data_IF_265740876291
#
_entry.id   IF_265740876291
#
_cell.length_a   1.000
_cell.length_b   1.000
_cell.length_c   1.000
_cell.angle_alpha   90.00
_cell.angle_beta   90.00
_cell.angle_gamma   90.00
#
_symmetry.space_group_name_H-M   'P 1'
#
loop_
_entity.id
_entity.type
_entity.pdbx_description
1 polymer ?
#
# COMPACT_ATOMS: atom_id res chain seq x y z
N UNK A 1 -12.91 -24.35 -12.46
CA UNK A 1 -11.55 -24.66 -11.29
C UNK A 1 -10.71 -24.08 -11.65
N UNK A 2 -10.27 -23.08 -11.09
CA UNK A 2 -9.38 -22.73 -10.15
C UNK A 2 -8.32 -23.16 -9.78
N UNK A 3 -7.20 -23.72 -10.31
CA UNK A 3 -6.27 -24.18 -9.36
C UNK A 3 -5.80 -23.24 -8.17
N UNK A 4 -6.40 -23.37 -6.79
CA UNK A 4 -6.22 -22.34 -5.79
C UNK A 4 -4.24 -22.90 -5.08
N UNK A 5 -3.52 -21.93 -5.98
CA UNK A 5 -2.26 -22.27 -5.18
C UNK A 5 -2.63 -20.77 -3.99
N UNK A 6 -1.66 -21.72 -2.82
CA UNK A 6 -1.90 -20.33 -2.13
C UNK A 6 -0.80 -19.83 -2.19
N UNK A 7 -1.45 -18.13 -1.63
CA UNK A 7 -0.62 -17.00 -1.81
C UNK A 7 0.63 -17.35 -1.08
N UNK A 8 1.88 -16.30 -1.17
CA UNK A 8 2.89 -17.12 -0.58
C UNK A 8 2.35 -15.59 1.01
N UNK A 9 3.02 -16.46 1.93
CA UNK A 9 2.32 -16.23 3.44
C UNK A 9 2.89 -14.67 3.33
N UNK A 10 3.97 -13.70 2.55
CA UNK A 10 4.47 -12.47 2.72
C UNK A 10 3.20 -11.41 2.31
N UNK A 11 2.74 -12.32 0.99
CA UNK A 11 1.30 -11.46 0.28
C UNK A 11 0.21 -11.53 1.61
N UNK A 12 -0.08 -12.45 2.13
CA UNK A 12 -0.82 -12.64 3.53
C UNK A 12 -0.70 -10.91 4.41
N UNK A 13 0.38 -11.25 4.61
CA UNK A 13 0.20 -9.83 5.65
C UNK A 13 0.39 -8.59 4.83
N UNK A 14 0.88 -8.50 3.82
CA UNK A 14 1.24 -7.26 3.22
C UNK A 14 -0.01 -6.66 2.95
N UNK A 15 -1.09 -7.79 2.23
CA UNK A 15 -2.63 -7.32 2.22
C UNK A 15 -3.47 -7.18 3.24
N UNK A 16 -2.83 -7.73 4.77
CA UNK A 16 -3.91 -7.40 5.96
C UNK A 16 -3.29 -6.13 6.03
N UNK A 17 -2.26 -5.75 6.27
CA UNK A 17 -1.54 -4.34 6.22
C UNK A 17 -2.25 -3.45 5.54
N UNK A 18 -2.40 -3.44 4.37
CA UNK A 18 -3.25 -2.81 2.94
C UNK A 18 -4.51 -2.63 3.44
N UNK A 19 -5.32 -3.57 3.88
CA UNK A 19 -6.84 -3.38 4.09
C UNK A 19 -6.76 -2.37 5.28
N UNK A 20 -5.60 -2.66 6.09
CA UNK A 20 -5.95 -2.09 7.68
C UNK A 20 -5.55 -0.66 7.74
N UNK A 21 -4.60 0.04 6.65
CA UNK A 21 -3.90 1.32 6.73
C UNK A 21 -5.22 1.82 5.50
N UNK A 22 -5.93 1.02 4.79
CA UNK A 22 -6.88 1.95 3.66
C UNK A 22 -8.27 2.16 4.93
N UNK A 23 -8.70 1.09 5.45
CA UNK A 23 -9.46 0.87 6.48
C UNK A 23 -9.55 2.53 7.61
N UNK A 24 -8.29 2.82 7.95
CA UNK A 24 -7.74 3.61 8.95
C UNK A 24 -7.46 5.24 8.30
N UNK A 25 -7.82 5.60 7.13
CA UNK A 25 -7.69 6.59 6.23
C UNK A 25 -9.31 7.28 6.69
N UNK A 26 -9.90 6.60 7.10
CA UNK A 26 -11.71 7.07 7.79
C UNK A 26 -10.87 7.90 9.12
N UNK A 27 -10.07 7.93 9.91
CA UNK A 27 -9.88 8.80 10.79
C UNK A 27 -8.82 9.82 10.34
N UNK A 28 -8.26 10.34 9.40
CA UNK A 28 -7.67 11.07 8.75
C UNK A 28 -8.36 11.97 7.92
N UNK A 29 -9.72 11.55 7.79
CA UNK A 29 -10.74 12.51 6.92
C UNK A 29 -10.96 13.68 7.73
N UNK A 30 -10.67 14.87 7.76
CA UNK A 30 -10.99 16.48 8.45
C UNK A 30 -12.20 16.56 8.28
N UNK A 31 -13.04 16.30 9.27
CA UNK A 31 -14.50 16.90 9.49
C UNK A 31 -14.54 18.23 9.16
N UNK A 32 -15.26 18.86 8.05
CA UNK A 32 -15.30 19.75 7.50
C UNK A 32 -15.14 20.83 8.59
N UNK A 33 -14.42 21.43 8.77
CA UNK A 33 -14.69 23.17 9.74
C UNK A 33 -15.18 23.79 8.71
N UNK A 34 -16.37 23.97 9.35
CA UNK A 34 -17.59 25.06 8.92
C UNK A 34 -18.89 24.69 8.78
N UNK A 35 -19.59 24.60 10.17
CA UNK A 35 -20.77 24.73 9.69
C UNK A 35 -21.31 26.07 9.29
N UNK A 36 -22.36 26.56 8.23
CA UNK A 36 -22.84 27.80 7.49
C UNK A 36 -23.77 28.51 8.75
N UNK A 37 -23.42 29.93 8.93
CA UNK A 37 -24.66 30.26 10.14
C UNK A 37 -25.60 30.24 9.98
N UNK A 38 -26.42 29.62 10.38
CA UNK A 38 -28.12 29.07 10.15
C UNK A 38 -28.73 28.76 11.09
N UNK A 39 -29.60 29.80 12.02
CA UNK A 39 -30.99 29.05 12.92
C UNK A 39 -30.35 28.27 14.01
N UNK A 40 -30.64 29.10 15.27
CA UNK A 40 -30.28 28.06 16.81
C UNK A 40 -30.78 26.47 16.49
N UNK A 41 -31.91 26.11 16.38
CA UNK A 41 -32.75 25.30 15.85
C UNK A 41 -31.85 24.00 15.31
N UNK A 42 -31.31 24.33 14.57
CA UNK A 42 -30.59 23.34 13.27
C UNK A 42 -29.54 23.08 13.70
N UNK A 43 -28.23 24.24 14.46
CA UNK A 43 -27.29 23.84 14.80
C UNK A 43 -27.17 22.77 15.89
N UNK A 44 -27.71 22.79 17.18
CA UNK A 44 -28.02 21.56 18.18
C UNK A 44 -27.37 20.15 17.65
N UNK A 45 -28.23 20.07 16.47
CA UNK A 45 -28.70 18.99 16.05
C UNK A 45 -27.65 18.32 14.93
N UNK A 46 -26.76 19.90 14.27
CA UNK A 46 -25.70 19.36 13.39
C UNK A 46 -24.49 19.02 14.89
N UNK A 47 -24.76 19.24 15.68
CA UNK A 47 -23.27 19.07 16.79
C UNK A 47 -23.86 17.88 16.96
N UNK A 48 -24.87 17.80 17.34
CA UNK A 48 -25.20 16.31 18.14
C UNK A 48 -24.57 14.68 17.11
N UNK A 49 -24.79 15.56 15.72
CA UNK A 49 -24.39 14.20 14.46
C UNK A 49 -22.97 14.32 14.28
N UNK A 50 -22.32 15.96 14.44
CA UNK A 50 -20.71 15.73 14.53
C UNK A 50 -20.12 15.47 15.24
N UNK A 51 -20.53 15.21 16.18
CA UNK A 51 -20.26 14.66 17.76
C UNK A 51 -19.91 13.03 17.58
N UNK A 52 -21.48 12.42 17.44
CA UNK A 52 -21.27 10.97 16.99
C UNK A 52 -20.70 10.29 15.56
N UNK A 53 -20.14 11.38 14.92
CA UNK A 53 -18.94 11.08 13.76
C UNK A 53 -18.10 10.79 14.03
N UNK A 54 -17.80 11.94 15.17
CA UNK A 54 -16.13 11.91 16.05
C UNK A 54 -16.35 11.11 16.67
N UNK A 55 -17.42 10.32 17.02
CA UNK A 55 -17.19 9.39 18.15
C UNK A 55 -16.93 7.68 17.65
N UNK A 56 -17.59 7.82 16.18
CA UNK A 56 -17.81 6.58 15.68
C UNK A 56 -16.79 6.47 14.95
N UNK A 57 -15.75 7.37 14.64
CA UNK A 57 -14.35 7.61 13.22
C UNK A 57 -13.11 7.49 14.83
N UNK A 58 -13.33 8.11 16.06
CA UNK A 58 -12.22 8.09 17.15
C UNK A 58 -12.39 6.23 18.00
N UNK A 59 -13.49 5.28 17.70
CA UNK A 59 -13.43 4.55 18.10
C UNK A 59 -12.86 3.37 16.56
N UNK A 60 -13.21 3.34 15.68
CA UNK A 60 -12.80 2.87 14.26
C UNK A 60 -10.95 2.56 14.44
N UNK A 61 -10.73 4.09 14.58
CA UNK A 61 -9.18 4.59 14.94
C UNK A 61 -8.70 3.72 16.11
N UNK A 62 -9.27 3.72 17.15
CA UNK A 62 -8.46 2.52 18.46
C UNK A 62 -8.71 0.88 17.77
N UNK A 63 -9.58 0.19 17.02
CA UNK A 63 -10.00 -1.13 16.69
C UNK A 63 -8.89 -1.13 15.56
N UNK A 64 -8.51 0.04 14.66
CA UNK A 64 -7.47 -0.26 13.54
C UNK A 64 -6.46 -0.23 14.16
N UNK A 65 -5.97 0.26 15.13
CA UNK A 65 -4.54 0.22 15.52
C UNK A 65 -4.25 -0.88 16.79
N UNK A 66 -5.28 -1.49 17.25
CA UNK A 66 -4.99 -2.85 17.83
C UNK A 66 -5.13 -4.22 16.78
N UNK A 67 -5.80 -3.76 16.04
CA UNK A 67 -5.50 -4.78 14.33
C UNK A 67 -4.36 -4.90 14.17
N UNK A 68 -3.99 -3.21 14.05
CA UNK A 68 -2.26 -3.71 13.53
C UNK A 68 -1.61 -4.20 14.46
N UNK A 69 -1.34 -3.60 15.25
CA UNK A 69 -0.42 -4.46 16.76
C UNK A 69 -0.71 -6.01 16.84
N UNK A 70 -1.81 -6.34 16.26
CA UNK A 70 -2.22 -7.94 16.57
C UNK A 70 -1.15 -8.41 15.05
N UNK A 71 -1.42 -7.62 14.16
CA UNK A 71 -0.83 -8.20 12.85
C UNK A 71 0.76 -7.93 12.68
N UNK A 72 1.25 -6.92 13.53
CA UNK A 72 2.82 -6.87 13.93
C UNK A 72 2.75 -8.26 14.71
N UNK A 73 2.20 -8.80 15.72
CA UNK A 73 2.62 -10.03 16.86
C UNK A 73 2.18 -11.30 15.98
N UNK A 74 1.38 -11.21 14.77
CA UNK A 74 1.29 -12.40 13.67
C UNK A 74 2.63 -12.75 12.83
N UNK A 75 3.08 -11.72 12.27
CA UNK A 75 4.62 -11.48 11.69
C UNK A 75 5.27 -12.27 12.33
N UNK A 76 5.77 -11.94 13.86
CA UNK A 76 6.43 -11.75 14.50
C UNK A 76 6.56 -13.05 14.97
N UNK A 77 5.12 -14.11 15.49
CA UNK A 77 5.35 -15.25 15.41
C UNK A 77 6.03 -16.17 14.23
N UNK A 78 5.18 -15.58 13.25
CA UNK A 78 5.48 -16.70 12.10
C UNK A 78 7.01 -16.39 11.00
N UNK A 79 7.72 -15.05 11.66
CA UNK A 79 8.90 -15.30 11.45
C UNK A 79 9.71 -16.40 12.09
N UNK A 80 9.47 -17.19 12.89
CA UNK A 80 10.23 -18.18 13.23
C UNK A 80 9.87 -19.70 12.24
N UNK A 81 8.65 -19.46 11.52
CA UNK A 81 8.51 -21.04 10.75
C UNK A 81 8.53 -20.95 9.20
N UNK A 82 8.22 -19.28 8.87
CA UNK A 82 8.37 -18.62 7.38
C UNK A 82 9.50 -18.22 6.89
N UNK A 83 10.20 -17.48 7.85
CA UNK A 83 11.49 -16.69 7.54
C UNK A 83 10.96 -15.57 7.11
N UNK A 84 9.92 -15.22 6.76
CA UNK A 84 9.39 -13.70 6.30
C UNK A 84 9.74 -12.43 7.24
N UNK A 85 10.59 -11.81 6.67
CA UNK A 85 10.83 -10.71 7.25
C UNK A 85 10.27 -9.41 6.64
N UNK A 86 9.51 -8.48 7.27
CA UNK A 86 8.41 -7.61 6.97
C UNK A 86 9.29 -6.43 6.20
N UNK A 87 10.65 -5.98 7.25
CA UNK A 87 11.51 -5.19 6.79
C UNK A 87 12.63 -4.93 5.47
N UNK A 88 12.33 -6.24 4.39
CA UNK A 88 12.39 -6.58 3.13
C UNK A 88 11.72 -6.24 2.11
N UNK A 89 9.74 -6.01 2.99
CA UNK A 89 8.60 -5.43 1.59
C UNK A 89 8.94 -4.32 1.93
N UNK A 90 8.42 -3.96 0.28
CA UNK A 90 8.40 -2.25 -0.03
C UNK A 90 6.94 -1.71 0.66
N UNK A 91 6.10 -2.63 1.30
CA UNK A 91 5.15 -1.88 1.72
C UNK A 91 4.93 -1.55 2.99
N UNK A 92 5.81 -1.88 3.95
CA UNK A 92 6.41 -2.25 5.52
C UNK A 92 8.13 -1.09 5.70
N UNK A 93 8.49 -1.29 4.55
CA UNK A 93 9.81 -0.90 4.44
C UNK A 93 9.73 0.24 3.08
N UNK A 94 9.17 1.27 2.94
CA UNK A 94 9.10 1.87 1.23
C UNK A 94 11.03 2.75 1.35
N UNK A 95 11.10 2.45 -0.26
CA UNK A 95 12.13 2.55 -0.87
C UNK A 95 12.36 4.21 -0.74
N UNK A 96 11.45 5.14 -0.26
CA UNK A 96 11.25 6.31 0.21
C UNK A 96 10.57 6.54 1.36
N UNK A 97 11.39 7.21 2.08
CA UNK A 97 10.95 7.50 3.35
C UNK A 97 9.65 8.28 3.62
N UNK A 98 9.78 9.56 2.47
CA UNK A 98 8.77 10.41 2.65
C UNK A 98 7.42 9.53 1.78
N UNK A 99 7.56 8.79 1.26
CA UNK A 99 6.18 8.16 1.01
C UNK A 99 5.55 7.19 1.75
N UNK A 100 4.44 7.30 1.98
CA UNK A 100 3.19 6.67 2.86
C UNK A 100 2.63 5.49 2.11
N UNK A 101 2.09 4.66 1.95
CA UNK A 101 1.27 3.67 1.56
C UNK A 101 -0.26 4.16 1.67
N UNK A 102 -0.39 4.88 3.12
CA UNK A 102 -1.63 5.30 3.37
C UNK A 102 -1.83 6.73 2.39
N UNK A 103 -0.87 7.45 2.02
CA UNK A 103 -1.21 8.67 1.37
C UNK A 103 -1.87 8.18 -0.24
N UNK A 104 -0.55 7.20 -0.86
CA UNK A 104 -1.19 6.43 -2.06
C UNK A 104 -2.28 5.79 -1.89
N UNK A 105 -2.81 5.08 -0.98
CA UNK A 105 -3.88 4.59 -1.05
C UNK A 105 -5.31 5.44 -1.06
N UNK A 106 -5.21 6.99 -0.31
CA UNK A 106 -5.93 7.31 -0.41
C UNK A 106 -6.30 8.28 -1.50
N UNK A 107 -5.45 8.60 -2.41
CA UNK A 107 -5.41 9.51 -4.12
C UNK A 107 -6.12 8.21 -4.65
N UNK A 108 -5.69 7.18 -4.61
CA UNK A 108 -6.36 6.04 -5.51
C UNK A 108 -7.59 5.54 -4.70
N UNK A 109 -7.67 5.43 -3.99
CA UNK A 109 -9.37 4.91 -3.32
C UNK A 109 -10.34 6.40 -3.42
N UNK A 110 -9.67 7.01 -3.65
CA UNK A 110 -10.19 8.73 -4.37
C UNK A 110 -11.01 8.84 -5.33
N UNK A 111 -10.12 8.43 -6.38
CA UNK A 111 -9.83 8.32 -7.43
C UNK A 111 -11.51 7.36 -7.91
N UNK A 112 -11.41 5.85 -7.68
CA UNK A 112 -12.40 5.06 -7.43
C UNK A 112 -13.58 5.82 -7.52
N UNK A 113 -13.39 6.15 -6.07
CA UNK A 113 -14.68 6.70 -5.26
C UNK A 113 -15.64 7.38 -6.23
N UNK A 114 -14.96 8.34 -7.27
CA UNK A 114 -15.43 9.48 -7.92
C UNK A 114 -15.91 8.88 -9.09
N UNK A 115 -15.05 7.88 -9.85
CA UNK A 115 -15.29 7.36 -11.00
C UNK A 115 -16.68 6.19 -10.81
N UNK A 116 -16.77 5.25 -9.94
CA UNK A 116 -17.66 4.21 -9.62
C UNK A 116 -18.89 4.73 -8.49
N UNK A 117 -19.04 6.58 -8.36
CA UNK A 117 -19.78 7.13 -7.37
C UNK A 117 -21.51 6.48 -7.21
N UNK A 118 -21.75 5.90 -8.44
CA UNK A 118 -22.77 5.24 -8.48
C UNK A 118 -23.12 3.84 -8.08
N UNK A 119 -22.35 3.48 -8.70
CA UNK A 119 -22.23 1.77 -8.34
C UNK A 119 -21.77 1.93 -6.93
N UNK A 120 -20.77 2.10 -6.71
CA UNK A 120 -20.75 1.93 -5.01
C UNK A 120 -21.23 2.42 -4.30
N UNK A 121 -22.33 3.77 -4.43
CA UNK A 121 -23.59 3.68 -3.94
C UNK A 121 -24.84 2.72 -3.84
N UNK A 122 -25.03 2.13 -5.17
CA UNK A 122 -25.76 0.96 -5.27
C UNK A 122 -25.32 -0.27 -4.22
N UNK A 123 -24.34 -0.62 -4.54
CA UNK A 123 -24.07 -1.95 -4.06
C UNK A 123 -23.45 -1.53 -2.48
N UNK A 124 -23.22 -0.56 -1.74
CA UNK A 124 -23.09 0.06 0.03
C UNK A 124 -24.91 -0.27 -0.12
N UNK A 125 -26.04 -0.04 -0.39
CA UNK A 125 -27.22 -0.12 -0.22
C UNK A 125 -28.16 -1.27 -0.28
N UNK A 126 -27.25 -1.52 -0.78
CA UNK A 126 -27.22 -3.89 -1.47
C UNK A 126 -26.81 -4.00 0.21
N UNK A 127 -25.38 -4.29 0.44
CA UNK A 127 -25.10 -4.48 1.41
C UNK A 127 -25.66 -4.26 2.59
N UNK A 128 -26.23 -3.05 2.78
CA UNK A 128 -26.78 -2.53 4.49
C UNK A 128 -28.17 -3.20 4.03
N UNK A 129 -28.93 -3.59 2.74
CA UNK A 129 -30.10 -4.26 3.29
C UNK A 129 -29.83 -5.81 3.90
N UNK A 130 -28.88 -6.10 3.72
CA UNK A 130 -28.62 -7.81 4.09
C UNK A 130 -27.84 -7.86 5.02
N UNK A 131 -27.28 -9.24 5.43
CA UNK A 131 -27.13 -10.04 6.37
C UNK A 131 -25.40 -9.18 6.58
N UNK A 132 -24.36 -9.36 7.50
CA UNK A 132 -23.03 -8.81 6.99
C UNK A 132 -22.73 -10.32 7.08
N UNK A 133 -22.32 -10.47 5.84
CA UNK A 133 -21.57 -12.17 5.55
C UNK A 133 -20.79 -11.98 4.37
N UNK A 134 -19.44 -12.85 3.96
CA UNK A 134 -18.80 -13.09 3.16
C UNK A 134 -19.20 -13.21 1.73
N UNK A 135 -20.20 -13.94 1.39
CA UNK A 135 -20.84 -14.14 0.74
C UNK A 135 -21.56 -13.14 -0.35
N UNK A 136 -22.54 -12.06 1.10
CA UNK A 136 -22.93 -11.02 0.25
C UNK A 136 -21.93 -9.72 -0.06
N UNK A 137 -21.03 -9.76 0.41
CA UNK A 137 -20.25 -8.72 0.60
C UNK A 137 -19.09 -8.96 -0.83
N UNK A 138 -18.92 -10.18 -0.98
CA UNK A 138 -18.30 -11.24 -2.31
C UNK A 138 -18.54 -10.87 -3.63
N UNK A 139 -20.09 -11.00 -3.99
CA UNK A 139 -20.97 -10.88 -4.83
C UNK A 139 -21.23 -9.59 -5.04
N UNK A 140 -21.59 -8.50 -4.27
CA UNK A 140 -21.57 -6.97 -4.35
C UNK A 140 -20.59 -6.55 -4.69
N UNK A 141 -19.07 -6.84 -3.87
CA UNK A 141 -17.91 -6.70 -4.59
C UNK A 141 -17.64 -7.25 -6.51
N UNK A 142 -17.80 -8.23 -6.68
CA UNK A 142 -17.87 -8.38 -8.10
C UNK A 142 -18.83 -8.04 -8.96
N UNK A 143 -19.78 -7.32 -8.40
CA UNK A 143 -20.65 -6.61 -9.90
C UNK A 143 -20.07 -5.38 -9.37
N UNK A 144 -19.80 -4.50 -8.67
CA UNK A 144 -19.14 -3.43 -8.87
C UNK A 144 -17.95 -3.35 -9.59
N UNK A 145 -17.05 -4.55 -9.20
CA UNK A 145 -15.15 -4.31 -9.87
C UNK A 145 -15.65 -5.01 -11.34
N UNK A 146 -17.05 -5.52 -11.90
CA UNK A 146 -17.39 -5.12 -13.55
C UNK A 146 -16.86 -4.19 -14.52
N UNK A 147 -17.20 -2.93 -13.34
CA UNK A 147 -17.17 -1.94 -14.03
C UNK A 147 -15.95 -1.26 -14.21
N UNK A 148 -14.76 -1.56 -13.45
CA UNK A 148 -13.54 -1.34 -12.88
C UNK A 148 -12.50 -2.15 -13.93
N UNK A 149 -10.94 -1.52 -13.86
CA UNK A 149 -10.80 -2.17 -14.85
C UNK A 149 -8.83 -2.16 -14.50
N UNK A 150 -8.09 -2.98 -14.20
CA UNK A 150 -7.19 -2.43 -13.60
C UNK A 150 -6.58 -2.89 -12.00
N UNK A 151 -5.64 -1.75 -11.64
CA UNK A 151 -5.80 -1.50 -10.17
C UNK A 151 -7.00 -0.93 -9.68
N UNK A 152 -7.94 0.11 -10.60
CA UNK A 152 -9.09 0.60 -9.99
C UNK A 152 -9.77 -0.86 -9.18
N UNK A 153 -10.05 -2.21 -9.89
CA UNK A 153 -10.92 -3.04 -9.99
C UNK A 153 -10.28 -3.43 -8.26
N UNK A 154 -8.73 -3.44 -8.28
CA UNK A 154 -8.58 -4.18 -6.67
C UNK A 154 -8.65 -2.96 -5.91
N UNK A 155 -9.03 -1.97 -5.91
CA UNK A 155 -9.22 -0.75 -5.25
C UNK A 155 -10.83 -0.51 -4.53
N UNK A 156 -11.52 -1.64 -5.82
CA UNK A 156 -12.88 -1.36 -5.18
C UNK A 156 -13.69 -2.15 -4.18
N UNK A 157 -12.76 -3.43 -3.79
CA UNK A 157 -13.27 -3.65 -2.65
C UNK A 157 -12.63 -3.09 -1.08
N UNK A 158 -11.40 -2.38 -1.19
CA UNK A 158 -11.31 -1.38 -0.07
C UNK A 158 -12.02 -0.35 -0.19
N UNK A 159 -12.75 0.60 -1.13
CA UNK A 159 -13.28 1.33 -0.72
C UNK A 159 -14.99 1.15 -0.08
N UNK A 160 -15.59 -0.02 -0.92
CA UNK A 160 -16.64 -0.30 -0.16
C UNK A 160 -16.81 -0.87 1.32
N UNK A 161 -15.56 -1.45 1.39
CA UNK A 161 -15.48 -2.14 2.97
C UNK A 161 -15.50 -0.77 4.06
N UNK A 162 -14.70 0.49 3.16
CA UNK A 162 -14.31 1.79 4.10
C UNK A 162 -15.93 2.03 4.18
N UNK A 163 -16.70 1.92 3.26
CA UNK A 163 -17.74 3.10 3.54
C UNK A 163 -19.06 1.61 4.22
N UNK A 164 -18.92 0.57 4.13
CA UNK A 164 -19.37 -0.37 5.08
C UNK A 164 -19.07 0.00 6.24
N UNK A 165 -18.31 -0.48 6.44
CA UNK A 165 -17.37 0.00 8.03
C UNK A 165 -18.02 1.14 8.72
N UNK A 166 -18.05 2.47 8.48
CA UNK A 166 -18.58 3.52 8.91
C UNK A 166 -19.88 3.51 8.83
N UNK A 167 -20.86 2.77 7.92
CA UNK A 167 -22.26 2.87 8.07
C UNK A 167 -23.03 1.70 8.83
N UNK A 168 -22.11 0.52 9.24
CA UNK A 168 -22.54 -0.24 10.45
C UNK A 168 -21.36 0.14 11.70
N UNK A 169 -20.48 0.81 12.01
CA UNK A 169 -20.36 1.48 13.10
C UNK A 169 -21.11 2.29 13.50
N UNK A 170 -21.61 3.30 12.53
CA UNK A 170 -22.47 4.38 12.93
C UNK A 170 -23.81 3.24 13.20
N UNK A 171 -24.41 2.58 12.86
CA UNK A 171 -26.03 1.51 13.64
C UNK A 171 -25.08 1.16 14.77
N UNK A 172 -24.30 1.33 15.22
CA UNK A 172 -23.68 0.89 16.89
C UNK A 172 -23.20 -1.02 16.86
N UNK A 173 -22.89 -1.20 15.15
CA UNK A 173 -22.14 -2.40 15.27
C UNK A 173 -20.55 -2.26 15.64
N UNK A 174 -20.02 -3.40 15.79
CA UNK A 174 -18.21 -3.46 15.66
C UNK A 174 -18.30 -4.43 14.78
N UNK A 175 -18.04 -4.30 13.32
CA UNK A 175 -17.62 -5.04 12.14
C UNK A 175 -16.79 -5.22 11.57
N UNK A 176 -15.31 -4.90 12.40
CA UNK A 176 -13.98 -4.07 11.93
C UNK A 176 -13.65 -5.66 11.57
N UNK A 177 -13.24 -6.70 12.41
CA UNK A 177 -12.09 -7.47 12.51
C UNK A 177 -13.24 -8.64 11.22
N UNK A 178 -14.03 -8.87 11.42
CA UNK A 178 -14.83 -9.16 10.22
C UNK A 178 -14.84 -8.55 8.43
N UNK A 179 -14.87 -7.41 8.75
CA UNK A 179 -14.92 -6.52 7.65
C UNK A 179 -13.54 -6.70 6.62
N UNK A 180 -12.31 -6.47 7.82
CA UNK A 180 -10.50 -7.22 7.68
C UNK A 180 -10.47 -8.43 6.71
N UNK A 181 -11.29 -9.67 7.52
CA UNK A 181 -11.25 -10.71 6.85
C UNK A 181 -11.81 -11.09 6.03
N UNK A 182 -12.87 -10.39 5.67
CA UNK A 182 -13.67 -10.53 4.38
C UNK A 182 -12.68 -9.01 2.93
N UNK A 183 -11.65 -8.29 3.17
CA UNK A 183 -10.85 -7.92 2.40
C UNK A 183 -10.05 -8.39 2.05
N UNK A 184 -9.40 -9.05 2.67
CA UNK A 184 -7.89 -10.17 2.61
C UNK A 184 -8.67 -11.38 2.19
N UNK A 185 -9.60 -11.90 2.68
CA UNK A 185 -9.80 -13.31 1.68
C UNK A 185 -10.27 -13.11 0.23
N UNK A 186 -10.85 -11.82 0.02
CA UNK A 186 -11.22 -11.40 -1.18
C UNK A 186 -10.06 -11.19 -2.21
N UNK A 187 -9.40 -9.83 -1.44
CA UNK A 187 -7.77 -9.65 -2.35
C UNK A 187 -7.47 -10.99 -2.61
N UNK A 188 -7.05 -11.73 -1.34
CA UNK A 188 -5.89 -12.60 -2.38
C UNK A 188 -7.16 -14.16 -2.72
N UNK A 189 -8.34 -14.28 -3.29
CA UNK A 189 -9.04 -15.15 -3.63
C UNK A 189 -9.18 -14.46 -5.47
N UNK A 190 -9.40 -13.22 -5.24
CA UNK A 190 -9.74 -13.03 -6.86
C UNK A 190 -8.64 -11.58 -7.46
N UNK A 191 -8.08 -11.02 -6.74
CA UNK A 191 -7.17 -10.09 -7.28
C UNK A 191 -5.72 -10.09 -7.02
N UNK A 192 -5.44 -11.13 -6.29
CA UNK A 192 -3.32 -11.91 -5.79
C UNK A 192 -2.53 -12.05 -7.16
N UNK A 193 -3.10 -12.83 -7.94
CA UNK A 193 -2.59 -12.93 -9.52
C UNK A 193 -2.11 -12.19 -10.29
N UNK A 194 -3.27 -11.09 -10.02
CA UNK A 194 -2.77 -9.76 -10.80
C UNK A 194 -1.45 -8.70 -10.02
N UNK A 195 -2.03 -8.45 -8.66
CA UNK A 195 -1.40 -8.21 -8.02
C UNK A 195 0.33 -8.26 -7.97
N UNK A 196 0.32 -9.48 -7.77
CA UNK A 196 1.70 -10.40 -7.88
C UNK A 196 2.28 -9.83 -9.44
N UNK A 197 1.42 -10.45 -10.05
CA UNK A 197 2.54 -10.41 -11.58
C UNK A 197 2.36 -8.53 -11.78
N UNK A 198 1.91 -7.29 -11.27
CA UNK A 198 2.35 -6.24 -11.44
C UNK A 198 3.56 -5.28 -10.41
N UNK A 199 4.15 -6.97 -9.37
CA UNK A 199 5.27 -6.27 -8.56
C UNK A 199 5.03 -6.23 -7.19
N UNK A 200 3.44 -6.66 -6.90
CA UNK A 200 3.11 -7.17 -5.84
C UNK A 200 2.33 -5.16 -4.95
N UNK A 201 2.01 -5.40 -3.70
CA UNK A 201 1.26 -3.97 -3.62
C UNK A 201 2.48 -2.69 -3.64
N UNK A 202 4.02 -2.89 -3.96
CA UNK A 202 4.45 -1.89 -4.08
C UNK A 202 4.48 -0.80 -4.56
N UNK A 203 3.94 -1.77 -6.07
CA UNK A 203 3.49 -0.53 -7.17
C UNK A 203 2.75 0.44 -7.15
N UNK A 204 1.73 0.24 -5.64
CA UNK A 204 0.60 1.53 -5.70
C UNK A 204 1.59 2.95 -5.16
N UNK A 205 2.88 2.36 -5.50
CA UNK A 205 3.36 3.65 -4.94
C UNK A 205 4.03 4.87 -5.95
N UNK A 206 4.33 3.78 -7.36
CA UNK A 206 4.36 4.50 -8.85
C UNK A 206 3.19 4.89 -9.40
N UNK A 207 2.27 4.04 -8.89
CA UNK A 207 0.62 4.94 -10.16
C UNK A 207 -0.01 6.14 -9.76
N UNK A 208 0.36 6.63 -8.40
CA UNK A 208 0.58 8.41 -8.61
C UNK A 208 0.76 8.88 -9.13
N UNK A 209 2.40 8.49 -9.53
CA UNK A 209 3.38 9.33 -10.54
C UNK A 209 3.30 9.06 -11.90
N UNK A 210 2.77 8.39 -12.29
CA UNK A 210 2.16 8.49 -14.01
C UNK A 210 1.61 9.31 -14.00
N UNK A 211 0.38 9.62 -13.70
CA UNK A 211 -0.80 10.40 -13.91
C UNK A 211 -0.32 11.86 -13.46
N UNK A 212 1.11 12.53 -12.83
CA UNK A 212 1.31 13.99 -13.16
C UNK A 212 2.21 14.41 -14.49
N UNK A 213 2.30 12.92 -15.13
CA UNK A 213 3.12 13.51 -16.57
C UNK A 213 2.22 13.76 -17.71
N UNK A 214 1.30 14.94 -17.54
CA UNK A 214 1.15 16.03 -18.86
C UNK A 214 2.36 15.89 -19.64
N UNK A 215 2.07 15.08 -20.92
CA UNK A 215 3.13 15.91 -21.94
C UNK A 215 2.34 16.77 -22.36
N UNK A 216 2.21 18.05 -22.06
CA UNK A 216 1.19 19.22 -22.95
C UNK A 216 1.43 20.44 -22.30
N UNK A 217 2.63 20.85 -22.07
CA UNK A 217 2.91 22.74 -21.79
C UNK A 217 3.87 22.98 -23.29
N UNK A 218 2.68 22.86 -24.23
CA UNK A 218 3.90 23.39 -25.57
C UNK A 218 3.95 24.98 -24.84
N UNK A 219 4.97 25.24 -24.68
CA UNK A 219 5.24 26.44 -24.55
C UNK A 219 5.04 27.19 -25.97
N UNK A 220 3.57 28.12 -25.91
CA UNK A 220 3.44 28.77 -26.70
C UNK A 220 3.73 30.00 -26.86
N UNK A 221 4.89 30.18 -27.43
CA UNK A 221 5.58 31.48 -28.55
C UNK A 221 5.05 32.70 -27.74
N UNK A 222 5.96 33.27 -26.80
CA UNK A 222 5.97 34.55 -26.53
C UNK A 222 7.27 34.97 -27.34
N UNK A 223 6.91 35.28 -28.37
CA UNK A 223 8.19 36.18 -29.35
C UNK A 223 7.59 37.62 -28.90
N UNK A 224 8.25 38.27 -27.95
CA UNK A 224 8.50 40.06 -28.30
C UNK A 224 9.71 40.26 -27.39
N UNK A 225 11.10 39.69 -28.20
CA UNK A 225 12.18 40.38 -28.31
C UNK A 225 12.17 42.04 -29.11
N UNK A 226 12.14 43.20 -28.19
CA UNK A 226 12.50 44.33 -28.20
C UNK A 226 14.28 44.50 -28.96
N UNK A 227 14.72 44.45 -29.69
CA UNK A 227 16.33 44.89 -30.30
C UNK A 227 16.01 46.25 -30.51
N UNK A 228 16.57 47.11 -29.06
CA UNK A 228 16.77 48.81 -29.60
C UNK A 228 17.97 48.35 -30.46
N UNK A 229 18.01 49.22 -31.72
CA UNK A 229 18.77 49.39 -32.90
C UNK A 229 19.55 50.95 -31.85
N UNK A 230 20.63 51.02 -31.18
CA UNK A 230 21.35 52.29 -30.65
C UNK A 230 22.51 52.01 -31.65
N UNK A 231 23.06 52.80 -32.78
CA UNK A 231 23.50 53.36 -33.29
C UNK A 231 24.68 53.95 -32.65
N UNK A 232 25.89 53.70 -32.19
CA UNK A 232 26.78 54.90 -32.31
C UNK A 232 28.22 53.85 -32.80
N UNK A 233 28.81 54.02 -34.48
CA UNK A 233 30.12 53.83 -34.38
C UNK A 233 31.16 53.66 -34.10
N UNK A 234 31.62 52.85 -34.65
CA UNK A 234 33.37 52.41 -34.49
C UNK A 234 34.18 51.51 -34.84
N UNK A 235 34.22 51.11 -36.48
CA UNK A 235 35.49 50.44 -36.48
C UNK A 235 35.94 48.57 -36.33
N UNK A 236 35.68 47.78 -37.77
CA UNK A 236 36.63 46.88 -38.60
C UNK A 236 37.37 46.12 -38.00
N UNK A 237 37.11 45.10 -37.32
CA UNK A 237 37.95 43.74 -38.03
C UNK A 237 37.44 42.04 -37.93
N UNK A 238 37.11 41.52 -38.80
CA UNK A 238 36.80 39.75 -38.67
C UNK A 238 38.02 38.81 -38.04
N UNK A 239 37.45 37.55 -38.05
CA UNK A 239 37.20 36.62 -37.05
C UNK A 239 39.10 35.71 -36.67
N UNK A 240 39.19 35.32 -34.95
CA UNK A 240 40.10 35.09 -35.31
C UNK A 240 39.53 33.61 -34.23
N UNK A 241 39.72 32.00 -34.99
CA UNK A 241 38.99 30.97 -34.12
C UNK A 241 40.31 30.57 -33.07
N UNK A 242 39.76 29.56 -32.39
CA UNK A 242 40.61 28.67 -31.31
C UNK A 242 40.29 27.52 -31.27
N UNK A 243 40.86 26.97 -32.10
CA UNK A 243 41.30 25.29 -31.89
C UNK A 243 41.93 25.12 -30.80
N UNK A 244 41.69 24.37 -30.03
CA UNK A 244 42.34 23.86 -28.65
C UNK A 244 41.70 22.80 -27.93
N UNK A 245 41.97 21.36 -28.32
CA UNK A 245 41.96 19.94 -27.69
C UNK A 245 42.09 19.99 -26.30
N UNK A 246 41.18 19.30 -25.33
CA UNK A 246 42.32 18.14 -25.02
C UNK A 246 41.16 16.88 -24.53
N UNK A 247 41.39 15.85 -24.99
CA UNK A 247 42.18 14.94 -24.43
C UNK A 247 41.49 14.16 -23.36
N UNK A 248 40.51 13.36 -22.87
CA UNK A 248 40.08 12.62 -22.01
C UNK A 248 40.84 11.31 -22.44
N UNK A 249 41.86 10.87 -21.96
CA UNK A 249 42.50 9.49 -21.79
C UNK A 249 42.35 8.88 -20.33
N UNK A 250 41.67 7.69 -20.23
CA UNK A 250 41.56 6.94 -19.36
C UNK A 250 42.14 5.25 -19.50
N UNK A 251 43.09 4.95 -20.17
CA UNK A 251 43.85 3.53 -20.27
C UNK A 251 43.04 3.41 -18.56
N UNK A 252 42.82 2.45 -17.97
CA UNK A 252 43.48 0.98 -18.38
C UNK A 252 42.95 -0.29 -17.49
N UNK A 253 43.54 -1.24 -19.14
CA UNK A 253 42.76 -2.56 -18.73
C UNK A 253 42.77 -3.51 -17.71
N UNK A 254 43.01 -4.60 -17.44
CA UNK A 254 41.86 -5.89 -17.91
C UNK A 254 41.77 -7.53 -16.73
N UNK A 255 41.04 -7.90 -17.82
CA UNK A 255 40.36 -9.46 -17.24
C UNK A 255 41.88 -10.18 -16.86
N UNK A 256 41.81 -10.99 -15.63
CA UNK A 256 42.41 -11.94 -15.56
C UNK A 256 41.84 -13.07 -14.93
N UNK A 257 41.63 -14.65 -15.85
CA UNK A 257 41.02 -15.67 -15.45
C UNK A 257 42.77 -16.59 -15.12
N UNK A 258 42.42 -16.96 -13.73
CA UNK A 258 42.54 -18.31 -13.63
C UNK A 258 42.15 -18.95 -11.83
N UNK A 259 41.73 -20.32 -12.07
CA UNK A 259 42.38 -21.67 -11.79
C UNK A 259 42.82 -22.26 -10.93
N UNK A 260 42.20 -22.90 -9.63
CA UNK A 260 42.15 -24.22 -9.47
C UNK A 260 42.90 -24.68 -8.17
N UNK A 261 42.40 -25.51 -7.35
CA UNK A 261 42.91 -26.45 -5.82
C UNK A 261 42.97 -26.09 -4.80
N UNK A 262 42.56 -27.00 -3.59
CA UNK A 262 42.14 -28.30 -3.51
C UNK A 262 41.52 -28.07 -1.51
N UNK A 263 40.78 -28.84 -1.63
CA UNK A 263 40.64 -29.96 0.00
C UNK A 263 40.25 -30.76 -0.53
N UNK A 264 40.75 -31.91 -0.57
CA UNK A 264 40.63 -33.43 0.04
C UNK A 264 40.25 -33.63 1.49
N UNK A 265 38.49 -33.99 1.60
CA UNK A 265 38.78 -35.69 2.70
C UNK A 265 39.13 -35.91 3.93
N UNK A 266 38.14 -36.56 4.21
CA UNK A 266 38.32 -37.22 5.70
C UNK A 266 39.44 -37.14 7.10
N UNK A 267 39.09 -37.22 8.04
CA UNK A 267 38.21 -38.26 8.67
C UNK A 267 37.65 -38.16 10.40
N UNK A 268 36.65 -39.27 10.39
CA UNK A 268 35.98 -39.22 11.52
C UNK A 268 36.85 -40.17 12.98
N UNK A 269 36.87 -40.10 13.58
CA UNK A 269 36.48 -41.53 14.33
C UNK A 269 35.24 -41.93 15.45
N UNK A 270 34.57 -42.83 15.79
CA UNK A 270 33.75 -43.72 16.83
C UNK A 270 34.24 -44.22 17.57
N UNK A 271 33.84 -43.32 18.88
CA UNK A 271 33.80 -44.84 19.70
C UNK A 271 32.69 -44.59 21.14
N UNK A 272 31.95 -45.18 20.91
CA UNK A 272 31.61 -46.56 22.03
C UNK A 272 31.67 -45.76 23.25
N UNK A 273 30.78 -45.98 24.15
CA UNK A 273 30.47 -45.56 25.77
C UNK A 273 30.72 -47.04 26.46
N UNK A 274 30.73 -46.96 27.73
CA UNK A 274 29.92 -48.23 28.20
C UNK A 274 29.22 -47.36 29.24
N UNK A 275 28.33 -48.01 29.68
CA UNK A 275 27.39 -48.23 30.59
C UNK A 275 27.44 -47.87 31.95
N UNK A 276 25.52 -47.68 33.17
CA UNK A 276 25.19 -48.26 34.35
C UNK A 276 25.97 -47.28 35.63
N UNK A 277 24.44 -46.53 36.46
CA UNK A 277 23.98 -47.57 37.38
C UNK A 277 23.30 -46.62 37.99
N UNK A 278 21.83 -46.19 37.96
CA UNK A 278 21.06 -46.88 38.62
C UNK A 278 20.61 -46.27 40.24
N UNK A 279 19.91 -45.05 40.47
CA UNK A 279 19.14 -45.30 41.62
C UNK A 279 17.75 -44.65 41.99
N UNK A 280 16.88 -45.64 41.61
CA UNK A 280 15.64 -45.63 42.23
C UNK A 280 15.32 -45.83 43.45
N UNK A 281 13.12 -45.08 43.49
CA UNK A 281 13.15 -45.44 44.92
C UNK A 281 13.22 -44.38 46.16
N UNK A 282 13.20 -43.51 46.99
CA UNK A 282 10.71 -43.81 47.31
C UNK A 282 10.58 -42.20 48.04
N UNK A 283 9.82 -41.92 48.20
CA UNK A 283 8.31 -41.90 48.89
C UNK A 283 8.27 -40.91 50.45
N UNK A 284 7.11 -40.20 50.37
CA UNK A 284 6.65 -40.11 51.61
C UNK A 284 7.27 -38.82 52.71
N UNK A 285 6.20 -37.86 52.52
CA UNK A 285 4.55 -37.68 53.20
C UNK A 285 4.26 -36.67 52.94
#
# INVERSE_FOLDING_TARGET
MASSTAVPVGFHYETKYVVLSYLGLLSQEKPQEHPPPSTEGTQQQLMAQYALEKETLEKIKIEIEEELKHLDEEILEAFTTTGFDCHTSPVFSPANPDSSIEDCLAHLGEKVSQELKEDLHKALQSLLSKPVTYQEYRECTQETAAHASGWNKVLVPLVLLQQFLMELTRRGQEPLSALVNFGVTYLEDYSADYIIQQGGWGTVFTLESEEEEYPGLIAEDSNDIYILTSDNSGQVSPPESPTVTTSWQSESLPVSLSASQSWHTESLPVSLGPEARSNFCSCVT
#
